data_IF_970933044742
#
_entry.id   IF_970933044742
#
_cell.length_a   1.000
_cell.length_b   1.000
_cell.length_c   1.000
_cell.angle_alpha   90.00
_cell.angle_beta   90.00
_cell.angle_gamma   90.00
#
_symmetry.space_group_name_H-M   'P 1'
#
loop_
_entity.id
_entity.type
_entity.pdbx_description
1 polymer ?
#
# COMPACT_ATOMS: atom_id res chain seq x y z
N UNK A 1 31.11 -4.99 9.50
CA UNK A 1 29.82 -6.09 10.48
C UNK A 1 30.10 -6.78 11.82
N UNK A 2 30.30 -7.22 12.68
CA UNK A 2 30.16 -8.76 13.40
C UNK A 2 29.09 -9.53 13.00
N UNK A 3 29.41 -10.56 12.54
CA UNK A 3 28.30 -11.29 11.92
C UNK A 3 27.15 -11.55 13.26
N UNK A 4 25.45 -11.14 12.73
CA UNK A 4 24.42 -12.05 13.18
C UNK A 4 24.67 -13.24 13.72
N UNK A 5 24.81 -13.39 15.07
CA UNK A 5 24.75 -14.59 16.19
C UNK A 5 23.14 -15.04 16.45
N UNK A 6 23.00 -16.26 16.17
CA UNK A 6 21.63 -16.20 16.67
C UNK A 6 21.27 -15.96 18.13
N UNK A 7 20.13 -15.75 19.03
CA UNK A 7 20.11 -15.25 20.01
C UNK A 7 19.62 -16.18 20.86
N UNK A 8 19.35 -17.54 20.65
CA UNK A 8 18.86 -18.90 21.16
C UNK A 8 19.96 -20.20 21.05
N UNK A 9 20.33 -20.56 21.93
CA UNK A 9 21.44 -21.74 21.54
C UNK A 9 20.70 -22.62 21.99
N UNK A 10 20.43 -23.39 21.10
CA UNK A 10 19.48 -24.65 21.67
C UNK A 10 20.24 -26.02 22.72
N UNK A 11 19.51 -26.51 23.35
CA UNK A 11 20.17 -27.55 24.19
C UNK A 11 21.23 -28.50 24.00
N UNK A 12 20.77 -29.01 22.58
CA UNK A 12 21.87 -29.92 22.06
C UNK A 12 23.04 -29.30 21.78
N UNK A 13 23.06 -27.79 21.45
CA UNK A 13 24.12 -27.58 21.26
C UNK A 13 25.23 -26.74 22.42
N UNK A 14 24.87 -26.40 23.40
CA UNK A 14 24.90 -26.74 24.84
C UNK A 14 25.60 -27.82 25.15
N UNK A 15 24.90 -29.01 24.93
CA UNK A 15 25.55 -30.24 25.72
C UNK A 15 26.69 -30.79 24.46
N UNK A 16 26.59 -30.20 24.01
CA UNK A 16 27.85 -30.98 22.56
C UNK A 16 29.11 -29.74 23.04
N UNK A 17 28.78 -28.68 23.51
CA UNK A 17 30.05 -27.52 23.89
C UNK A 17 30.35 -28.04 25.43
N UNK A 18 29.79 -28.65 25.96
CA UNK A 18 29.96 -28.95 27.40
C UNK A 18 30.95 -30.37 27.64
N UNK A 19 30.43 -31.40 26.72
CA UNK A 19 31.21 -32.45 26.66
C UNK A 19 32.20 -32.22 26.03
N UNK A 20 33.75 -32.86 27.16
CA UNK A 20 34.86 -32.98 26.90
C UNK A 20 35.56 -34.24 25.75
N UNK A 21 34.13 -35.18 25.86
CA UNK A 21 34.48 -36.24 24.68
C UNK A 21 34.23 -35.79 23.33
N UNK A 22 33.79 -35.13 23.23
CA UNK A 22 32.92 -34.13 21.72
C UNK A 22 34.22 -33.23 21.15
N UNK A 23 34.87 -33.76 19.95
CA UNK A 23 35.93 -32.88 19.19
C UNK A 23 35.90 -32.37 18.11
N UNK A 24 35.34 -31.22 17.85
CA UNK A 24 34.91 -30.53 16.77
C UNK A 24 36.27 -30.42 15.52
N UNK A 25 35.70 -30.97 14.31
CA UNK A 25 36.17 -31.48 13.19
C UNK A 25 37.41 -30.22 12.89
N UNK A 26 36.86 -28.74 12.94
CA UNK A 26 37.58 -27.73 13.23
C UNK A 26 38.96 -27.58 14.29
N UNK A 27 38.66 -28.21 15.79
CA UNK A 27 39.86 -28.30 16.53
C UNK A 27 40.86 -29.84 16.17
N UNK A 28 40.17 -31.16 15.28
CA UNK A 28 40.93 -31.83 14.85
C UNK A 28 41.97 -31.50 13.80
N UNK A 29 41.26 -30.61 12.94
CA UNK A 29 41.97 -30.03 11.60
C UNK A 29 41.60 -28.88 11.68
N UNK A 30 43.27 -28.22 11.24
CA UNK A 30 43.04 -26.54 11.78
C UNK A 30 43.06 -26.34 10.00
N UNK A 31 43.39 -27.14 9.04
CA UNK A 31 42.93 -26.74 7.70
C UNK A 31 41.62 -26.48 7.23
N UNK A 32 40.45 -26.97 8.09
CA UNK A 32 38.88 -26.65 7.70
C UNK A 32 38.42 -25.45 8.46
N UNK A 33 39.33 -25.18 8.73
CA UNK A 33 39.01 -23.50 9.63
C UNK A 33 39.16 -22.79 8.39
N UNK A 34 38.03 -21.85 8.11
CA UNK A 34 37.79 -20.46 6.98
C UNK A 34 37.55 -19.35 7.65
N UNK A 35 37.29 -18.50 6.27
CA UNK A 35 37.68 -16.84 7.00
C UNK A 35 36.34 -16.87 8.23
N UNK A 36 35.24 -17.04 7.78
CA UNK A 36 34.22 -17.04 8.69
C UNK A 36 34.10 -17.93 10.05
N UNK A 37 34.59 -18.70 10.74
CA UNK A 37 35.30 -19.43 12.09
C UNK A 37 36.38 -18.75 12.19
N UNK A 38 37.28 -18.06 11.30
CA UNK A 38 38.39 -17.14 12.33
C UNK A 38 37.45 -15.53 12.49
N UNK A 39 37.00 -15.33 11.79
CA UNK A 39 35.89 -13.82 11.70
C UNK A 39 35.07 -14.07 13.08
N UNK A 40 34.12 -14.93 13.43
CA UNK A 40 33.31 -14.84 14.43
C UNK A 40 33.91 -15.10 15.51
N UNK A 41 35.32 -15.51 15.88
CA UNK A 41 36.29 -15.73 16.93
C UNK A 41 36.98 -14.74 17.13
N UNK A 42 37.13 -13.47 16.56
CA UNK A 42 37.69 -12.50 17.06
C UNK A 42 39.55 -12.80 16.53
N UNK A 43 39.58 -13.31 15.67
CA UNK A 43 40.90 -13.85 15.40
C UNK A 43 41.65 -13.07 14.13
N UNK A 44 40.28 -12.67 13.12
CA UNK A 44 40.65 -11.78 12.36
C UNK A 44 40.59 -10.82 12.36
N UNK A 45 41.77 -9.73 12.28
CA UNK A 45 41.48 -8.42 12.41
C UNK A 45 40.55 -7.33 11.21
N UNK A 46 39.38 -6.60 11.42
CA UNK A 46 38.68 -6.63 10.73
C UNK A 46 38.68 -4.86 10.87
N UNK A 47 38.68 -4.15 10.13
CA UNK A 47 39.10 -2.36 9.62
C UNK A 47 37.64 -1.99 10.04
N UNK A 48 36.69 -1.25 11.06
CA UNK A 48 35.49 -0.93 12.11
C UNK A 48 36.08 0.66 11.66
N UNK A 49 37.06 1.05 11.25
CA UNK A 49 36.83 1.98 10.92
C UNK A 49 35.63 2.89 9.95
N UNK A 50 34.57 3.62 10.45
CA UNK A 50 33.52 4.14 9.55
C UNK A 50 34.03 4.97 8.68
N UNK A 51 34.14 4.60 7.40
CA UNK A 51 34.18 5.75 6.89
C UNK A 51 32.91 6.67 6.44
N UNK A 52 32.74 7.83 6.72
CA UNK A 52 31.15 8.53 6.89
C UNK A 52 31.66 9.26 5.34
N UNK A 53 31.11 8.43 4.15
CA UNK A 53 30.65 8.97 3.12
C UNK A 53 29.76 10.02 3.64
N UNK A 54 30.03 11.18 3.67
CA UNK A 54 29.48 12.81 3.17
C UNK A 54 28.82 12.42 1.86
N UNK A 55 28.29 11.96 1.55
CA UNK A 55 27.18 12.09 -0.13
C UNK A 55 27.48 13.44 0.09
N UNK A 56 28.14 14.19 -0.70
CA UNK A 56 28.04 16.24 -0.96
C UNK A 56 26.25 15.98 -1.35
N UNK A 57 25.77 16.87 -0.14
CA UNK A 57 24.78 17.53 -0.67
C UNK A 57 24.12 18.30 -1.64
N UNK A 58 23.70 17.05 -3.21
CA UNK A 58 23.20 18.05 -3.76
C UNK A 58 22.25 18.95 -4.05
N UNK A 59 22.90 20.24 -3.86
CA UNK A 59 22.18 21.41 -3.42
C UNK A 59 21.34 21.44 -5.10
N UNK A 60 20.19 21.35 -4.91
CA UNK A 60 18.59 20.95 -5.54
C UNK A 60 19.00 22.80 -6.62
N UNK A 61 19.56 22.47 -7.47
CA UNK A 61 19.72 23.97 -8.42
C UNK A 61 18.24 24.54 -8.06
N UNK A 62 17.71 25.54 -7.69
CA UNK A 62 16.50 26.39 -7.35
C UNK A 62 15.96 26.10 -8.79
N UNK A 63 14.79 26.18 -9.09
CA UNK A 63 13.89 25.86 -10.56
C UNK A 63 14.34 27.56 -11.40
N UNK A 64 14.78 27.72 -12.19
CA UNK A 64 14.93 28.81 -12.89
C UNK A 64 13.56 29.60 -13.09
N UNK A 65 13.35 30.77 -13.51
CA UNK A 65 12.16 31.37 -13.14
C UNK A 65 11.56 30.60 -14.39
N UNK A 66 11.83 30.23 -15.75
CA UNK A 66 11.03 30.20 -16.74
C UNK A 66 10.45 28.51 -16.84
N UNK A 67 11.60 28.20 -15.76
CA UNK A 67 10.64 26.61 -15.39
C UNK A 67 9.66 26.77 -14.34
N UNK A 68 9.83 28.17 -13.48
CA UNK A 68 8.69 27.48 -12.38
C UNK A 68 7.21 28.31 -13.09
N UNK A 69 7.42 28.85 -14.07
CA UNK A 69 5.95 29.61 -15.00
C UNK A 69 5.41 28.18 -15.49
N UNK A 70 6.60 27.27 -16.16
CA UNK A 70 6.12 25.87 -16.31
C UNK A 70 4.83 25.27 -15.77
N UNK A 71 5.21 25.41 -14.43
CA UNK A 71 4.22 24.55 -13.14
C UNK A 71 3.13 25.67 -12.90
N UNK A 72 3.41 27.14 -13.14
CA UNK A 72 2.45 28.07 -12.42
C UNK A 72 1.15 27.71 -12.41
N UNK A 73 0.59 27.34 -13.52
CA UNK A 73 -1.41 27.14 -13.94
C UNK A 73 -1.38 25.21 -13.59
N UNK A 74 -0.70 24.86 -12.75
CA UNK A 74 -0.51 23.69 -12.79
C UNK A 74 -1.06 23.25 -11.43
N UNK A 75 -1.62 21.77 -10.97
CA UNK A 75 -1.95 21.69 -10.02
C UNK A 75 -1.60 20.50 -9.39
N UNK A 76 -0.68 20.77 -8.32
CA UNK A 76 -0.05 19.73 -7.50
C UNK A 76 -0.28 19.00 -6.97
N UNK A 77 -0.72 17.62 -6.55
CA UNK A 77 -1.06 16.84 -5.63
C UNK A 77 -0.08 15.99 -5.08
N UNK A 78 0.19 15.70 -3.48
CA UNK A 78 1.24 14.78 -3.45
C UNK A 78 0.02 13.51 -2.86
N UNK A 79 0.01 12.10 -3.07
CA UNK A 79 -0.62 11.04 -2.46
C UNK A 79 0.47 10.12 -1.68
N UNK A 80 -0.07 9.76 -0.35
CA UNK A 80 0.73 8.63 0.41
C UNK A 80 -0.27 7.85 0.47
N UNK A 81 0.85 6.45 0.66
CA UNK A 81 0.17 5.23 -0.11
C UNK A 81 0.78 4.74 0.81
N UNK A 82 0.08 3.90 2.24
CA UNK A 82 0.56 2.94 3.19
C UNK A 82 0.00 1.54 2.64
N UNK A 83 0.98 0.35 2.72
CA UNK A 83 0.70 -0.84 2.25
C UNK A 83 0.35 -1.48 3.76
N UNK A 84 -0.79 -1.35 4.16
CA UNK A 84 -1.32 -2.68 5.16
C UNK A 84 -2.01 -4.08 4.86
N UNK A 85 -0.86 -4.94 4.81
CA UNK A 85 -0.90 -6.50 4.41
C UNK A 85 0.37 -6.93 4.26
N UNK A 86 1.35 -6.01 4.04
CA UNK A 86 2.92 -6.89 3.37
C UNK A 86 2.64 -6.97 2.14
N UNK A 87 1.90 -7.41 0.97
CA UNK A 87 1.64 -7.69 0.09
C UNK A 87 1.93 -6.39 -1.03
N UNK A 88 2.97 -6.70 -1.83
CA UNK A 88 3.28 -5.85 -2.81
C UNK A 88 2.45 -5.77 -3.76
N UNK A 89 1.53 -4.86 -4.45
CA UNK A 89 0.64 -4.84 -5.11
C UNK A 89 1.05 -3.45 -6.47
N UNK A 90 0.75 -3.15 -7.58
CA UNK A 90 0.24 -1.81 -8.39
C UNK A 90 -0.67 -0.97 -7.44
N UNK A 91 -0.34 0.31 -7.46
CA UNK A 91 -1.46 1.45 -6.97
C UNK A 91 -2.11 1.79 -8.53
N UNK A 92 -3.22 1.58 -8.19
CA UNK A 92 -4.38 2.16 -9.42
C UNK A 92 -5.22 3.30 -9.10
N UNK A 93 -5.54 4.45 -9.53
CA UNK A 93 -5.55 5.54 -8.93
C UNK A 93 -6.49 6.02 -10.33
N UNK A 94 -8.18 6.15 -9.81
CA UNK A 94 -8.93 7.06 -10.85
C UNK A 94 -8.63 8.62 -10.14
N UNK A 95 -8.97 9.38 -11.13
CA UNK A 95 -9.10 10.90 -11.36
C UNK A 95 -9.97 11.07 -11.64
N UNK A 96 -10.98 12.06 -11.08
CA UNK A 96 -12.27 12.45 -11.37
C UNK A 96 -12.10 13.82 -11.23
N UNK A 97 -11.77 15.09 -11.84
CA UNK A 97 -12.01 16.12 -12.62
C UNK A 97 -13.12 17.02 -12.13
N UNK A 98 -13.20 18.35 -11.50
CA UNK A 98 -14.14 18.99 -11.59
C UNK A 98 -15.32 19.11 -12.94
N UNK A 99 -14.65 19.36 -13.74
CA UNK A 99 -14.98 18.80 -15.29
C UNK A 99 -16.18 17.71 -15.57
N UNK A 100 -15.93 16.68 -14.97
CA UNK A 100 -16.13 15.55 -14.83
C UNK A 100 -15.69 14.45 -15.20
N UNK A 101 -14.25 14.98 -16.28
CA UNK A 101 -13.96 14.04 -16.87
C UNK A 101 -12.95 13.14 -15.82
N UNK A 102 -12.59 11.89 -16.24
CA UNK A 102 -12.10 10.95 -15.41
C UNK A 102 -10.52 9.97 -15.88
N UNK A 103 -9.62 10.08 -15.07
CA UNK A 103 -8.51 9.12 -15.93
C UNK A 103 -8.03 8.73 -15.03
N UNK A 104 -7.53 7.08 -15.67
CA UNK A 104 -6.97 6.20 -14.58
C UNK A 104 -5.29 6.27 -14.83
N UNK A 105 -4.72 6.33 -13.86
CA UNK A 105 -3.47 6.15 -13.80
C UNK A 105 -2.78 4.73 -13.06
N UNK A 106 -2.16 4.12 -13.52
CA UNK A 106 -1.43 2.55 -13.19
C UNK A 106 0.29 2.78 -12.72
N UNK A 107 0.53 2.66 -11.78
CA UNK A 107 1.64 2.99 -11.22
C UNK A 107 1.88 1.25 -10.62
N UNK A 108 3.11 1.21 -10.97
CA UNK A 108 3.83 -0.60 -11.31
C UNK A 108 4.01 -1.14 -9.98
N UNK A 109 4.09 -2.07 -9.10
CA UNK A 109 4.54 -2.42 -7.74
C UNK A 109 6.30 -2.04 -7.61
N UNK A 110 6.83 -1.49 -8.43
CA UNK A 110 8.23 -1.08 -8.03
C UNK A 110 8.39 0.31 -7.39
N UNK A 111 7.52 0.74 -6.88
CA UNK A 111 7.10 2.07 -6.24
C UNK A 111 7.45 1.94 -4.91
N UNK A 112 6.82 0.30 -4.39
CA UNK A 112 7.57 -0.20 -2.77
C UNK A 112 8.87 -0.27 -2.98
N UNK A 113 10.15 -0.56 -3.74
CA UNK A 113 11.39 -0.90 -3.90
C UNK A 113 12.58 -0.25 -3.10
N UNK A 114 11.79 1.10 -2.34
CA UNK A 114 12.73 1.99 -1.41
C UNK A 114 12.14 1.73 -0.32
N UNK A 115 10.60 1.64 -0.16
CA UNK A 115 10.40 1.27 1.01
C UNK A 115 8.72 0.31 0.88
N UNK A 116 8.47 -0.60 1.52
CA UNK A 116 7.60 -1.52 1.30
C UNK A 116 6.46 -1.33 2.05
N UNK A 117 6.27 -0.35 3.01
CA UNK A 117 5.04 0.07 4.03
C UNK A 117 4.47 1.55 3.61
N UNK A 118 5.15 2.27 2.99
CA UNK A 118 4.60 3.52 2.39
C UNK A 118 5.42 4.15 1.40
N UNK A 119 4.44 4.92 0.74
CA UNK A 119 5.26 5.35 -0.46
C UNK A 119 4.52 7.07 -0.41
N UNK A 120 5.54 7.60 -1.19
CA UNK A 120 4.67 9.42 -1.15
C UNK A 120 5.22 9.61 -2.77
N UNK A 121 3.97 10.03 -3.47
CA UNK A 121 4.35 10.33 -5.03
C UNK A 121 3.69 11.65 -5.16
N UNK A 122 4.01 12.41 -5.82
CA UNK A 122 3.74 14.13 -6.51
C UNK A 122 3.15 13.66 -7.46
N UNK A 123 1.88 14.12 -7.89
CA UNK A 123 1.26 14.38 -9.37
C UNK A 123 1.14 15.51 -9.67
N UNK A 124 1.52 15.65 -11.15
CA UNK A 124 1.09 17.29 -11.51
C UNK A 124 0.21 17.15 -12.69
N UNK A 125 -0.98 17.59 -12.52
CA UNK A 125 -2.18 17.66 -13.07
C UNK A 125 -2.43 19.39 -13.56
N UNK A 126 -3.03 19.01 -15.05
CA UNK A 126 -3.36 20.46 -15.70
C UNK A 126 -4.71 20.84 -15.27
N UNK A 127 -5.59 20.08 -14.76
CA UNK A 127 -6.71 20.46 -14.00
C UNK A 127 -7.17 20.28 -12.63
N UNK A 128 -8.35 20.67 -12.36
CA UNK A 128 -8.49 20.35 -10.85
C UNK A 128 -9.55 19.33 -10.39
N UNK A 129 -8.66 18.57 -9.25
CA UNK A 129 -9.26 17.27 -9.28
C UNK A 129 -10.49 17.35 -7.88
N UNK A 130 -11.33 17.13 -8.39
CA UNK A 130 -12.67 16.62 -7.37
C UNK A 130 -12.76 15.89 -6.65
N UNK A 131 -12.39 14.53 -6.69
CA UNK A 131 -12.50 13.49 -6.17
C UNK A 131 -11.50 12.24 -6.65
N UNK A 132 -11.20 11.34 -5.52
CA UNK A 132 -9.54 10.22 -5.63
C UNK A 132 -10.60 8.98 -5.35
N UNK A 133 -9.70 8.09 -6.42
CA UNK A 133 -10.82 6.51 -6.02
C UNK A 133 -9.27 5.43 -6.24
N UNK A 134 -9.09 4.78 -5.12
CA UNK A 134 -8.12 3.79 -4.94
C UNK A 134 -8.76 2.58 -5.70
N UNK A 135 -8.44 2.10 -7.14
CA UNK A 135 -8.85 0.43 -7.33
C UNK A 135 -10.06 0.89 -8.04
N UNK A 136 -10.48 1.57 -8.73
CA UNK A 136 -11.95 1.85 -8.95
C UNK A 136 -12.46 0.30 -9.80
N UNK A 137 -12.22 -0.44 -10.09
CA UNK A 137 -11.80 -1.96 -10.88
C UNK A 137 -11.86 -3.13 -10.17
N UNK A 138 -11.70 -2.76 -8.74
CA UNK A 138 -11.39 -3.90 -7.85
C UNK A 138 -10.13 -5.06 -8.37
N UNK A 139 -9.14 -4.76 -9.01
CA UNK A 139 -8.26 -5.66 -9.94
C UNK A 139 -6.88 -5.89 -8.58
N UNK A 140 -7.03 -5.25 -7.36
CA UNK A 140 -5.75 -5.25 -6.54
C UNK A 140 -7.04 -6.28 -5.35
N UNK A 141 -6.11 -7.10 -4.46
CA UNK A 141 -6.91 -8.44 -3.28
C UNK A 141 -6.99 -6.79 -1.85
N UNK A 142 -7.62 -6.01 -2.35
CA UNK A 142 -8.43 -5.24 -1.01
C UNK A 142 -9.56 -5.48 -0.18
N UNK A 143 -9.64 -5.53 0.63
CA UNK A 143 -10.28 -6.21 1.72
C UNK A 143 -11.25 -4.62 2.19
N UNK A 144 -10.72 -3.80 2.26
CA UNK A 144 -11.12 -2.11 3.34
C UNK A 144 -11.40 -0.98 2.06
N UNK A 145 -12.30 -1.30 1.31
CA UNK A 145 -12.62 -0.03 0.31
C UNK A 145 -12.95 1.23 0.99
N UNK A 146 -13.42 1.06 1.85
CA UNK A 146 -13.57 2.62 2.75
C UNK A 146 -13.03 3.52 2.90
N UNK A 147 -11.27 3.03 3.04
CA UNK A 147 -10.63 4.01 3.15
C UNK A 147 -9.96 4.01 1.33
N UNK A 148 -10.42 3.54 0.14
CA UNK A 148 -9.96 4.08 -0.89
C UNK A 148 -10.66 5.26 -2.01
N UNK A 149 -11.60 6.00 -0.94
CA UNK A 149 -11.44 7.08 -1.51
C UNK A 149 -11.35 8.55 -0.87
N UNK A 150 -11.24 9.51 -1.71
CA UNK A 150 -11.04 10.51 -0.78
C UNK A 150 -12.11 11.67 -1.55
N UNK A 151 -12.90 12.09 -0.77
CA UNK A 151 -13.97 13.41 -1.34
C UNK A 151 -15.11 12.55 -2.34
N UNK A 152 -15.21 10.97 -2.24
CA UNK A 152 -15.63 9.93 -2.79
C UNK A 152 -17.38 9.95 -1.76
N UNK A 153 -18.42 9.86 -2.30
CA UNK A 153 -19.72 9.87 -1.62
C UNK A 153 -19.73 8.71 -1.31
N UNK A 154 -20.24 8.33 0.00
CA UNK A 154 -19.94 6.98 0.91
C UNK A 154 -21.54 6.07 -0.19
N UNK A 155 -20.68 4.88 -0.20
CA UNK A 155 -21.59 4.21 -0.64
C UNK A 155 -23.04 3.97 -0.15
N UNK A 156 -24.87 3.70 -0.64
CA UNK A 156 -25.42 3.86 0.07
C UNK A 156 -25.40 2.23 0.71
N UNK A 157 -25.56 2.26 1.83
CA UNK A 157 -25.65 1.17 2.81
C UNK A 157 -26.55 -0.17 1.95
N UNK A 158 -26.35 -1.05 2.14
CA UNK A 158 -27.26 -1.85 1.74
C UNK A 158 -28.40 -2.17 2.37
N UNK A 159 -27.95 -1.64 3.49
CA UNK A 159 -29.77 -1.68 4.68
C UNK A 159 -30.49 -0.55 4.20
N UNK A 160 -29.63 0.56 3.57
CA UNK A 160 -30.28 1.97 3.06
C UNK A 160 -31.39 1.12 1.97
N UNK A 161 -30.51 0.90 1.18
CA UNK A 161 -31.25 0.28 0.07
C UNK A 161 -32.48 -1.03 -0.19
N UNK A 162 -32.38 -1.72 1.05
CA UNK A 162 -33.10 -2.60 1.01
C UNK A 162 -34.47 -1.91 1.36
N UNK A 163 -34.62 -0.90 2.88
CA UNK A 163 -35.21 0.11 3.51
C UNK A 163 -36.17 0.99 2.18
N UNK A 164 -35.54 1.27 1.43
CA UNK A 164 -35.91 2.18 0.17
C UNK A 164 -36.48 1.33 -0.94
N UNK A 165 -36.00 -0.05 -1.23
CA UNK A 165 -37.35 -0.79 -1.71
C UNK A 165 -38.22 -1.43 -1.07
N UNK A 166 -38.03 -1.37 0.42
CA UNK A 166 -39.68 -2.31 1.21
C UNK A 166 -40.35 -0.84 1.29
N UNK A 167 -39.89 0.67 1.05
CA UNK A 167 -40.97 1.72 1.19
C UNK A 167 -41.37 1.40 -0.28
N UNK A 168 -40.67 1.41 -1.62
CA UNK A 168 -41.42 1.56 -2.76
C UNK A 168 -42.55 0.54 -3.12
N UNK A 169 -42.03 -0.89 -2.36
CA UNK A 169 -43.44 -1.80 -1.86
C UNK A 169 -43.79 -1.77 -1.33
N UNK A 170 -44.29 -0.72 0.25
CA UNK A 170 -45.39 -0.77 1.05
C UNK A 170 -45.85 0.85 1.04
N UNK A 171 -45.72 1.75 0.30
CA UNK A 171 -45.82 3.23 -0.03
C UNK A 171 -46.71 3.31 -1.40
N UNK A 172 -47.05 2.02 -2.20
CA UNK A 172 -48.06 2.17 -3.46
C UNK A 172 -49.55 1.15 -2.41
N UNK A 173 -49.99 1.71 -1.17
CA UNK A 173 -51.12 1.46 -0.58
C UNK A 173 -51.65 3.04 -0.93
N UNK A 174 -51.29 3.89 -1.59
CA UNK A 174 -52.05 5.73 -1.57
C UNK A 174 -52.85 5.41 -2.46
N UNK A 175 -54.22 5.31 -2.05
CA UNK A 175 -55.00 5.75 -2.71
C UNK A 175 -55.82 5.47 -3.93
N UNK A 176 -55.31 4.79 -5.44
CA UNK A 176 -55.82 4.18 -6.89
C UNK A 176 -55.94 2.78 -6.60
N UNK A 177 -57.22 2.53 -6.48
CA UNK A 177 -57.68 0.90 -6.77
C UNK A 177 -57.03 0.77 -7.83
N UNK A 178 -57.04 -0.69 -7.76
CA UNK A 178 -56.48 -1.77 -8.77
C UNK A 178 -57.21 -1.78 -9.94
N UNK A 179 -56.10 -1.75 -11.05
CA UNK A 179 -56.98 -1.26 -12.59
C UNK A 179 -58.23 -2.32 -12.91
N UNK A 180 -58.54 -3.50 -12.49
CA UNK A 180 -59.76 -4.31 -11.96
C UNK A 180 -61.16 -3.78 -11.97
N UNK A 181 -60.80 -3.10 -10.81
CA UNK A 181 -62.15 -2.19 -10.12
C UNK A 181 -62.40 -1.16 -10.62
N UNK A 182 -61.68 -0.48 -11.33
CA UNK A 182 -61.69 0.95 -12.07
C UNK A 182 -62.39 0.00 -13.69
N UNK A 183 -61.93 -0.67 -13.85
CA UNK A 183 -62.53 -1.73 -14.97
C UNK A 183 -64.08 -2.24 -14.28
N UNK A 184 -64.35 -2.59 -13.64
CA UNK A 184 -65.78 -2.77 -13.26
C UNK A 184 -66.40 -1.61 -13.21
N UNK A 185 -66.41 -0.56 -12.10
CA UNK A 185 -67.10 0.77 -12.44
C UNK A 185 -67.30 1.09 -13.71
N UNK A 186 -66.55 0.83 -14.74
CA UNK A 186 -67.05 1.46 -16.35
C UNK A 186 -67.93 0.47 -16.55
N UNK A 187 -68.55 -0.53 -16.07
CA UNK A 187 -69.66 -1.61 -16.66
C UNK A 187 -71.09 -1.55 -16.26
N UNK A 188 -71.28 -0.15 -15.35
CA UNK A 188 -72.52 0.31 -14.53
C UNK A 188 -73.06 1.45 -14.67
N UNK A 189 -73.35 1.67 -16.38
CA UNK A 189 -74.07 2.54 -16.63
C UNK A 189 -74.98 2.14 -17.95
#
# INVERSE_FOLDING_TARGET
>A
AKPQVPTFDDISKIRNREDKNIVFETDKDTSTRDFYWRYARGIEPYDSTKYETTIPAREAEGLTDEEKDKYGNKNMYELTFSNKGGLVMPIIIEWTYKDGSKEIERIPAQVWRLNEGKVVKTFIKDKEVASIQLDPYKETADINEDNNGWKTMPEPSRFSIFKGATRGRRAGGGQDGNPMQRAQEKKGF
#
